data_IF_014608569108
#
_entry.id   IF_014608569108
#
_cell.length_a   1.000
_cell.length_b   1.000
_cell.length_c   1.000
_cell.angle_alpha   90.00
_cell.angle_beta   90.00
_cell.angle_gamma   90.00
#
_symmetry.space_group_name_H-M   'P 1'
#
loop_
_entity.id
_entity.type
_entity.pdbx_description
1 polymer ?
#
# COMPACT_ATOMS: atom_id res chain seq x y z
N UNK A 1 -21.02 10.29 -27.01
CA UNK A 1 -21.71 9.04 -26.09
C UNK A 1 -20.73 8.24 -25.16
N UNK A 2 -20.03 9.68 -24.42
CA UNK A 2 -18.31 8.96 -23.79
C UNK A 2 -17.98 8.50 -22.42
N UNK A 3 -19.03 10.18 -21.87
CA UNK A 3 -18.80 10.17 -20.17
C UNK A 3 -18.61 8.90 -19.22
N UNK A 4 -20.21 8.59 -19.44
CA UNK A 4 -20.64 7.49 -18.26
C UNK A 4 -20.14 5.93 -19.01
N UNK A 5 -19.28 5.85 -20.34
CA UNK A 5 -19.25 4.53 -20.38
C UNK A 5 -17.03 4.40 -20.27
N UNK A 6 -16.65 6.01 -20.31
CA UNK A 6 -14.87 6.12 -20.02
C UNK A 6 -15.22 5.83 -18.05
N UNK A 7 -16.41 6.13 -17.25
CA UNK A 7 -16.28 6.02 -15.71
C UNK A 7 -16.08 4.51 -15.70
N UNK A 8 -17.71 4.03 -16.03
CA UNK A 8 -17.96 2.41 -16.43
C UNK A 8 -16.32 1.51 -16.19
N UNK A 9 -16.20 1.72 -17.32
CA UNK A 9 -14.32 1.49 -17.68
C UNK A 9 -13.08 1.37 -16.62
N UNK A 10 -13.15 3.01 -15.89
CA UNK A 10 -12.34 3.14 -15.47
C UNK A 10 -12.27 2.33 -13.87
N UNK A 11 -13.57 2.24 -13.64
CA UNK A 11 -14.25 1.80 -12.16
C UNK A 11 -13.93 -0.18 -12.25
N UNK A 12 -14.09 -0.46 -13.62
CA UNK A 12 -13.51 -1.91 -13.85
C UNK A 12 -12.50 -2.16 -13.87
N UNK A 13 -11.32 -1.22 -14.39
CA UNK A 13 -9.84 -1.39 -14.77
C UNK A 13 -9.52 -1.19 -13.20
N UNK A 14 -10.27 -0.21 -12.23
CA UNK A 14 -9.27 -0.14 -11.01
C UNK A 14 -9.38 -1.52 -10.27
N UNK A 15 -10.47 -1.97 -9.94
CA UNK A 15 -11.23 -2.81 -9.58
C UNK A 15 -10.46 -4.42 -9.74
N UNK A 16 -10.10 -4.38 -11.01
CA UNK A 16 -9.46 -5.26 -11.55
C UNK A 16 -8.01 -5.47 -10.96
N UNK A 17 -7.45 -4.26 -11.36
CA UNK A 17 -5.81 -4.06 -10.47
C UNK A 17 -6.02 -3.93 -9.03
N UNK A 18 -6.83 -3.33 -8.39
CA UNK A 18 -6.86 -3.70 -6.69
C UNK A 18 -7.37 -4.76 -6.19
N UNK A 19 -7.98 -5.86 -6.97
CA UNK A 19 -8.04 -7.52 -6.98
C UNK A 19 -6.91 -8.54 -7.22
N UNK A 20 -6.49 -7.75 -8.36
CA UNK A 20 -5.00 -8.06 -8.43
C UNK A 20 -4.40 -8.29 -7.70
N UNK A 21 -3.67 -6.90 -6.92
CA UNK A 21 -2.62 -6.57 -6.02
C UNK A 21 -2.94 -7.01 -5.12
N UNK A 22 -3.89 -7.16 -4.45
CA UNK A 22 -4.32 -7.75 -2.59
C UNK A 22 -4.34 -9.35 -2.35
N UNK A 23 -4.46 -9.78 -3.61
CA UNK A 23 -4.45 -11.29 -4.08
C UNK A 23 -3.02 -11.77 -4.46
N UNK A 24 -1.89 -10.71 -4.39
CA UNK A 24 -0.84 -11.62 -4.32
C UNK A 24 -0.10 -11.70 -3.03
N UNK A 25 0.77 -12.31 -3.27
CA UNK A 25 1.73 -12.90 -1.91
C UNK A 25 2.50 -12.11 -1.51
N UNK A 26 3.08 -11.04 -2.63
CA UNK A 26 3.96 -9.62 -2.57
C UNK A 26 3.22 -8.76 -1.26
N UNK A 27 1.76 -8.77 -1.50
CA UNK A 27 0.86 -7.62 -0.66
C UNK A 27 0.73 -8.21 1.22
N UNK A 28 0.46 -9.23 1.04
CA UNK A 28 0.23 -10.10 2.53
C UNK A 28 1.50 -10.26 2.95
N UNK A 29 2.33 -10.53 2.26
CA UNK A 29 4.20 -10.63 2.30
C UNK A 29 4.07 -9.25 3.62
N UNK A 30 4.26 -8.13 2.73
CA UNK A 30 4.17 -6.29 3.07
C UNK A 30 3.34 -6.34 4.18
N UNK A 31 2.02 -6.63 4.10
CA UNK A 31 1.22 -6.61 5.41
C UNK A 31 1.51 -6.87 6.62
N UNK A 32 2.17 -8.32 6.84
CA UNK A 32 2.54 -8.96 7.59
C UNK A 32 4.22 -8.45 8.19
N UNK A 33 5.00 -8.04 7.31
CA UNK A 33 6.10 -7.46 7.70
C UNK A 33 5.96 -5.65 7.92
N UNK A 34 5.12 -5.28 7.80
CA UNK A 34 4.99 -4.01 8.44
C UNK A 34 4.09 -4.30 9.43
N UNK A 35 3.25 -4.90 9.72
CA UNK A 35 2.32 -4.91 11.30
C UNK A 35 3.36 -5.57 12.29
N UNK A 36 4.53 -6.97 11.78
CA UNK A 36 5.36 -7.23 12.39
C UNK A 36 6.34 -6.54 12.84
N UNK A 37 6.77 -5.64 11.86
CA UNK A 37 7.56 -4.38 12.60
C UNK A 37 6.80 -3.29 13.44
N UNK A 38 5.79 -2.95 13.39
CA UNK A 38 4.84 -2.29 14.26
C UNK A 38 4.96 -3.16 15.51
N UNK A 39 4.52 -3.94 15.73
CA UNK A 39 4.67 -4.85 17.03
C UNK A 39 6.13 -4.97 17.73
N UNK A 40 6.96 -4.82 17.08
CA UNK A 40 8.23 -5.25 17.70
C UNK A 40 9.15 -4.20 17.85
N UNK A 41 8.75 -2.84 17.36
CA UNK A 41 9.00 -1.68 17.69
C UNK A 41 8.05 -1.12 18.73
N UNK A 42 7.27 -1.63 19.52
CA UNK A 42 6.36 -1.52 20.99
C UNK A 42 7.26 -2.24 21.83
N UNK A 43 7.71 -1.25 22.58
CA UNK A 43 8.91 -1.66 23.95
C UNK A 43 7.80 -1.85 24.61
N UNK A 44 7.74 -3.30 25.57
CA UNK A 44 7.38 -3.50 26.87
C UNK A 44 7.78 -2.01 28.11
N UNK A 45 6.92 -2.29 29.25
CA UNK A 45 6.78 -0.95 29.73
C UNK A 45 7.98 -0.52 30.63
N UNK A 46 8.73 -1.91 30.80
CA UNK A 46 9.90 -2.33 32.01
C UNK A 46 11.46 -2.26 31.21
N UNK A 47 11.43 -1.99 29.37
CA UNK A 47 12.29 -1.96 28.42
C UNK A 47 13.45 -0.50 28.93
N UNK A 48 14.87 -0.92 28.69
CA UNK A 48 15.56 0.18 29.39
C UNK A 48 15.55 0.84 27.79
N UNK A 49 14.90 0.94 26.62
CA UNK A 49 15.10 1.68 25.23
C UNK A 49 13.34 2.61 25.34
N UNK A 50 13.36 3.24 24.42
CA UNK A 50 12.04 4.11 24.14
C UNK A 50 12.20 4.23 22.52
N UNK A 51 11.28 3.56 21.76
CA UNK A 51 10.98 3.76 20.23
C UNK A 51 10.37 5.35 19.67
N UNK A 52 9.75 5.59 20.55
CA UNK A 52 9.03 6.87 20.70
C UNK A 52 9.78 7.90 22.06
N UNK A 53 10.83 8.73 21.59
CA UNK A 53 11.09 9.96 22.97
C UNK A 53 11.23 11.20 22.50
N UNK A 54 10.31 11.85 23.24
CA UNK A 54 10.22 13.78 23.36
C UNK A 54 10.99 14.27 24.04
N UNK A 55 12.31 14.37 23.93
CA UNK A 55 13.45 15.06 24.18
C UNK A 55 13.53 14.87 25.62
N UNK A 56 13.71 13.40 26.00
CA UNK A 56 14.18 12.51 27.47
C UNK A 56 12.97 11.85 28.10
N UNK A 57 11.61 12.49 27.67
CA UNK A 57 10.40 12.38 28.27
C UNK A 57 9.98 10.58 27.35
N UNK A 58 9.83 9.67 27.93
CA UNK A 58 9.02 8.18 27.29
C UNK A 58 7.66 8.78 27.87
N UNK A 59 6.80 8.54 26.87
CA UNK A 59 5.02 8.39 27.39
C UNK A 59 4.82 7.47 28.29
N UNK A 60 3.43 7.55 28.71
CA UNK A 60 3.04 6.63 29.98
C UNK A 60 2.52 5.55 29.20
N UNK A 61 2.53 4.37 29.36
CA UNK A 61 2.42 3.02 29.23
C UNK A 61 0.71 3.03 28.87
N UNK A 62 0.07 3.57 28.23
CA UNK A 62 -1.22 3.58 28.24
C UNK A 62 -1.70 3.41 26.16
N UNK A 63 -2.96 3.13 26.26
CA UNK A 63 -3.46 2.67 24.85
C UNK A 63 -3.06 3.94 24.22
N UNK A 64 -3.47 5.47 24.91
CA UNK A 64 -3.25 6.49 23.45
C UNK A 64 -1.97 6.48 22.81
N UNK A 65 -0.58 6.26 23.91
CA UNK A 65 0.55 6.36 23.69
C UNK A 65 1.11 5.08 22.36
N UNK A 66 0.93 3.92 23.10
CA UNK A 66 1.19 2.61 22.26
C UNK A 66 0.41 2.61 20.85
N UNK A 67 -0.77 3.77 21.05
CA UNK A 67 -1.89 3.41 19.27
C UNK A 67 -0.93 4.49 18.99
N UNK A 68 -0.35 5.72 19.50
CA UNK A 68 0.43 6.77 18.41
C UNK A 68 1.64 6.13 18.05
N UNK A 69 2.17 5.19 18.72
CA UNK A 69 3.67 4.74 18.37
C UNK A 69 3.56 3.59 17.14
N UNK A 70 2.30 2.73 17.10
CA UNK A 70 1.68 1.97 16.14
C UNK A 70 1.76 2.69 14.77
N UNK A 71 0.37 3.78 15.40
CA UNK A 71 0.52 4.45 13.95
C UNK A 71 1.59 4.73 13.38
N UNK A 72 2.36 5.47 14.01
CA UNK A 72 3.65 6.22 13.24
C UNK A 72 4.86 4.99 12.90
N UNK A 73 4.96 3.95 13.51
CA UNK A 73 5.88 2.87 12.70
C UNK A 73 5.17 2.19 11.83
N UNK A 74 3.98 2.24 12.03
CA UNK A 74 2.82 1.13 10.78
C UNK A 74 2.90 2.54 9.24
N UNK A 75 2.98 3.59 9.82
CA UNK A 75 2.84 4.28 8.75
C UNK A 75 3.96 4.44 8.18
N UNK A 76 5.18 4.49 9.21
CA UNK A 76 6.53 5.01 8.03
C UNK A 76 7.18 3.10 7.63
N UNK A 77 7.05 1.91 8.15
CA UNK A 77 7.09 1.13 7.43
C UNK A 77 5.98 0.62 6.14
N UNK A 78 5.07 0.58 5.94
CA UNK A 78 3.79 0.85 5.14
C UNK A 78 4.11 1.83 3.69
N UNK A 79 4.73 3.36 4.13
CA UNK A 79 4.89 3.93 3.30
C UNK A 79 5.85 3.51 2.39
N UNK A 80 7.15 2.75 3.30
CA UNK A 80 8.62 2.62 2.55
C UNK A 80 8.15 0.81 2.00
N UNK A 81 7.44 0.14 2.22
CA UNK A 81 6.96 -1.35 1.72
C UNK A 81 5.75 -1.18 0.65
N UNK A 82 4.94 -0.72 0.47
CA UNK A 82 3.71 -0.12 0.02
C UNK A 82 4.53 0.35 -1.63
N UNK A 83 5.54 1.54 -1.47
CA UNK A 83 6.17 2.18 -2.80
C UNK A 83 6.52 0.36 -3.60
N UNK A 84 7.40 -0.37 -2.78
CA UNK A 84 7.27 -1.29 -3.85
C UNK A 84 6.69 -2.01 -4.46
N UNK A 85 5.26 -2.39 -3.76
CA UNK A 85 3.95 -2.85 -4.38
C UNK A 85 3.16 -2.66 -5.13
N UNK A 86 3.38 -0.86 -5.42
CA UNK A 86 2.88 0.06 -6.43
C UNK A 86 3.21 0.38 -7.37
N UNK A 87 5.13 0.69 -7.39
CA UNK A 87 6.24 1.02 -7.90
C UNK A 87 5.91 0.10 -9.88
N UNK A 88 5.34 -1.20 -9.94
CA UNK A 88 5.77 -1.75 -11.16
C UNK A 88 4.17 -2.37 -11.26
N UNK A 89 3.41 -1.39 -11.18
CA UNK A 89 1.79 -1.78 -11.84
C UNK A 89 1.64 -1.61 -13.81
N UNK A 90 2.62 -0.91 -14.53
CA UNK A 90 2.23 -0.92 -15.43
C UNK A 90 3.82 -1.91 -15.85
N UNK A 91 4.89 -2.04 -15.30
CA UNK A 91 5.66 -2.98 -15.57
C UNK A 91 5.52 -4.35 -15.42
N UNK A 92 4.34 -4.56 -14.83
CA UNK A 92 3.97 -6.26 -14.72
C UNK A 92 2.93 -6.34 -16.10
N UNK A 93 2.39 -5.66 -16.44
CA UNK A 93 1.29 -5.76 -17.29
C UNK A 93 1.99 -5.95 -18.81
N UNK A 94 3.43 -5.52 -18.65
CA UNK A 94 4.54 -5.88 -20.17
C UNK A 94 4.80 -7.26 -19.40
N UNK A 95 5.87 -7.95 -18.06
CA UNK A 95 6.01 -9.31 -17.59
C UNK A 95 4.72 -10.22 -18.13
N UNK A 96 3.54 -9.91 -18.00
CA UNK A 96 2.47 -10.92 -17.84
C UNK A 96 1.88 -11.52 -18.74
N UNK A 97 1.75 -10.51 -20.11
CA UNK A 97 1.81 -10.39 -21.28
C UNK A 97 0.02 -9.02 -21.86
N UNK A 98 -0.57 -9.15 -20.29
CA UNK A 98 -1.02 -8.43 -20.12
C UNK A 98 -1.53 -7.29 -20.75
N UNK A 99 -0.24 -6.59 -21.03
CA UNK A 99 -0.26 -5.41 -21.93
C UNK A 99 -0.59 -5.54 -23.35
N UNK A 100 -0.27 -6.19 -23.77
CA UNK A 100 -0.15 -6.63 -25.12
C UNK A 100 -2.18 -6.75 -25.94
N UNK A 101 -2.95 -7.52 -24.36
CA UNK A 101 -4.21 -7.38 -24.89
C UNK A 101 -4.88 -6.28 -24.36
N UNK A 102 -4.69 -5.74 -23.41
CA UNK A 102 -5.20 -4.41 -23.19
C UNK A 102 -4.83 -3.30 -24.49
N UNK A 103 -3.81 -3.64 -25.17
CA UNK A 103 -3.36 -2.43 -26.15
C UNK A 103 -4.28 -2.88 -27.41
N UNK A 104 -5.41 -4.14 -27.69
CA UNK A 104 -5.62 -4.49 -28.66
C UNK A 104 -7.41 -4.16 -28.21
N UNK A 105 -7.67 -3.15 -26.96
CA UNK A 105 -8.68 -3.12 -27.04
C UNK A 105 -9.11 -1.46 -27.15
N UNK A 106 -10.07 -0.41 -27.65
CA UNK A 106 -10.22 0.44 -27.28
C UNK A 106 -10.03 1.37 -26.56
N UNK A 107 -8.80 0.94 -25.57
CA UNK A 107 -8.52 2.03 -24.05
C UNK A 107 -7.73 2.92 -24.35
N UNK A 108 -7.80 4.41 -24.39
CA UNK A 108 -7.35 5.50 -24.34
C UNK A 108 -5.87 5.45 -23.32
N UNK A 109 -4.70 5.67 -23.75
CA UNK A 109 -3.54 5.94 -22.67
C UNK A 109 -4.02 6.87 -21.62
N UNK A 110 -4.41 8.27 -21.65
CA UNK A 110 -4.86 8.56 -20.40
C UNK A 110 -6.22 8.32 -19.57
N UNK A 111 -7.02 7.15 -20.02
CA UNK A 111 -7.90 5.84 -19.28
C UNK A 111 -7.15 4.74 -18.82
N UNK A 112 -5.95 4.48 -19.47
CA UNK A 112 -5.04 3.42 -18.94
C UNK A 112 -4.45 4.11 -17.36
N UNK A 113 -3.46 5.21 -17.60
CA UNK A 113 -2.70 5.67 -17.08
C UNK A 113 -3.43 6.14 -15.62
N UNK A 114 -4.62 6.73 -15.49
CA UNK A 114 -5.47 7.16 -14.72
C UNK A 114 -6.42 5.65 -13.61
N UNK A 115 -6.73 4.61 -14.47
CA UNK A 115 -6.28 3.49 -13.98
C UNK A 115 -5.31 2.86 -13.13
N UNK A 116 -4.40 2.68 -13.40
CA UNK A 116 -3.77 2.71 -12.62
C UNK A 116 -2.33 3.18 -11.35
N UNK A 117 -3.12 4.84 -11.30
CA UNK A 117 -2.97 5.37 -10.64
C UNK A 117 -4.00 5.66 -9.39
N UNK A 118 -5.00 5.35 -9.57
CA UNK A 118 -6.20 5.33 -8.82
C UNK A 118 -6.30 3.72 -8.46
#
# INVERSE_FOLDING_TARGET
MDIRLNLHTIYHLVRADFLERVRRYSFLITIGVTVFAAYSFVPPADALYATMDLGGYRGVYNSAWIGATVALVTTLFLALAGFYLVKNAVERDLQTGVGQIIATTPLRKPLYTLGKAL
#
